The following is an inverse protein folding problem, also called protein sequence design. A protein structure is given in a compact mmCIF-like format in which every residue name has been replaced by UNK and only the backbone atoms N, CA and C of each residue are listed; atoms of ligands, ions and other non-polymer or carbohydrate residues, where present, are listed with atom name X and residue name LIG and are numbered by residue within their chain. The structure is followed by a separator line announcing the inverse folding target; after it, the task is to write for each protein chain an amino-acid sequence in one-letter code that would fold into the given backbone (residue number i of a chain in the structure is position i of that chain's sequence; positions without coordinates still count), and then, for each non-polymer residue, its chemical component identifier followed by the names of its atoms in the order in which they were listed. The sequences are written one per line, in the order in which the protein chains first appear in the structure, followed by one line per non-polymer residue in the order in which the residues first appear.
data_IF_526933170871
#
_entry.id   IF_526933170871
#
_cell.length_a   1.000
_cell.length_b   1.000
_cell.length_c   1.000
_cell.angle_alpha   90.00
_cell.angle_beta   90.00
_cell.angle_gamma   90.00
#
_symmetry.space_group_name_H-M   'P 1'
#
loop_
_entity.id
_entity.type
_entity.pdbx_description
1 polymer ?
#
# COMPACT_ATOMS: atom_id res chain seq x y z
N UNK A 1 9.59 10.80 14.85
CA UNK A 1 10.27 10.49 15.86
C UNK A 1 11.58 11.10 16.24
N UNK A 2 11.09 12.41 16.02
CA UNK A 2 12.46 13.06 16.81
C UNK A 2 13.81 13.22 16.24
N UNK A 3 14.12 12.76 14.91
CA UNK A 3 14.87 13.13 13.96
C UNK A 3 14.99 13.51 12.82
N UNK A 4 16.01 14.19 12.19
CA UNK A 4 15.76 14.80 10.68
C UNK A 4 15.60 13.48 9.51
N UNK A 5 14.90 13.62 8.80
CA UNK A 5 15.12 12.86 7.43
C UNK A 5 16.58 12.32 7.34
N UNK A 6 17.42 13.18 7.16
CA UNK A 6 18.66 12.89 6.85
C UNK A 6 19.20 11.77 7.91
N UNK A 7 19.18 12.24 9.03
CA UNK A 7 19.74 11.39 10.47
C UNK A 7 19.03 9.98 10.44
N UNK A 8 17.81 10.03 9.98
CA UNK A 8 17.02 8.81 9.68
C UNK A 8 17.67 7.93 8.65
N UNK A 9 18.15 8.61 7.58
CA UNK A 9 18.27 7.49 6.38
C UNK A 9 19.96 7.19 6.90
N UNK A 10 20.47 7.77 7.65
CA UNK A 10 22.14 7.49 8.30
C UNK A 10 22.14 6.16 8.80
N UNK A 11 20.71 6.77 9.88
CA UNK A 11 20.96 5.66 10.56
C UNK A 11 20.41 4.35 10.17
N UNK A 12 18.87 4.43 8.96
CA UNK A 12 19.15 2.42 8.68
C UNK A 12 20.23 2.50 7.70
N UNK A 13 20.57 3.44 6.78
CA UNK A 13 21.89 3.03 6.02
C UNK A 13 22.93 1.91 6.99
N UNK A 14 23.52 2.74 7.79
CA UNK A 14 24.40 2.61 9.24
C UNK A 14 24.18 0.62 9.32
N UNK A 15 22.62 0.55 9.73
CA UNK A 15 22.01 -1.12 10.17
C UNK A 15 22.30 -1.74 8.70
N UNK A 16 22.79 -1.40 7.46
CA UNK A 16 22.56 -2.44 6.22
C UNK A 16 21.45 -2.23 5.54
N UNK A 17 20.56 -1.48 6.09
CA UNK A 17 18.93 -1.51 5.38
C UNK A 17 18.92 -0.15 4.61
N UNK A 18 17.85 0.05 3.43
CA UNK A 18 17.54 0.70 2.34
C UNK A 18 16.08 1.35 2.86
N UNK A 19 16.24 2.77 2.84
CA UNK A 19 14.83 3.21 2.67
C UNK A 19 13.99 3.02 1.81
N UNK A 20 12.96 2.67 2.00
CA UNK A 20 12.31 2.02 0.75
C UNK A 20 11.05 2.47 0.76
N UNK A 21 9.88 2.68 1.63
CA UNK A 21 8.91 2.88 1.56
C UNK A 21 8.19 3.15 2.77
N UNK A 22 6.82 3.90 3.30
CA UNK A 22 6.40 4.42 4.53
C UNK A 22 4.75 4.59 4.29
N UNK A 23 4.47 4.05 5.10
CA UNK A 23 2.89 4.48 5.23
C UNK A 23 2.75 5.73 6.02
N UNK A 24 1.75 6.43 5.34
CA UNK A 24 1.77 8.51 5.51
C UNK A 24 0.38 8.61 5.19
N UNK A 25 -0.62 9.23 5.30
CA UNK A 25 -1.51 10.04 4.96
C UNK A 25 -2.30 11.26 5.66
N UNK A 26 -2.36 11.90 5.07
CA UNK A 26 -3.16 12.83 5.20
C UNK A 26 -4.21 13.20 4.64
N UNK A 27 -5.79 12.78 4.77
CA UNK A 27 -6.59 12.10 4.44
C UNK A 27 -7.34 13.92 4.55
N UNK A 28 -8.49 13.78 3.14
CA UNK A 28 -9.56 14.64 3.38
C UNK A 28 -10.93 14.89 4.55
N UNK A 29 -10.97 16.09 4.95
CA UNK A 29 -11.95 15.66 6.03
C UNK A 29 -13.26 16.08 4.89
N UNK A 30 -14.74 16.07 5.65
CA UNK A 30 -15.74 16.00 5.02
C UNK A 30 -16.35 17.42 4.20
N UNK A 31 -15.61 18.41 5.04
CA UNK A 31 -15.58 19.89 4.21
C UNK A 31 -14.87 20.23 3.19
N UNK A 32 -13.48 19.21 3.30
CA UNK A 32 -12.66 19.65 2.00
C UNK A 32 -13.61 19.20 0.84
N UNK A 33 -13.79 17.50 1.31
CA UNK A 33 -14.60 16.58 0.07
C UNK A 33 -15.42 17.41 -0.14
N UNK A 34 -16.72 17.76 0.56
CA UNK A 34 -17.95 18.74 0.36
C UNK A 34 -17.48 19.71 -0.72
N UNK A 35 -16.52 20.68 -0.19
CA UNK A 35 -16.27 21.48 -1.34
C UNK A 35 -15.27 21.86 -2.24
N UNK A 36 -14.98 20.63 -2.46
CA UNK A 36 -13.37 19.60 -3.70
C UNK A 36 -12.23 21.00 -3.26
N UNK A 37 -12.27 21.17 -2.21
CA UNK A 37 -11.22 22.02 -1.55
C UNK A 37 -9.85 21.11 -1.10
N UNK A 38 -8.46 21.01 -1.91
CA UNK A 38 -7.68 20.27 -1.70
C UNK A 38 -6.49 21.36 -0.70
N UNK A 39 -6.65 22.39 -0.90
CA UNK A 39 -5.37 23.43 -0.62
C UNK A 39 -4.09 23.17 0.64
N UNK A 40 -5.04 22.99 1.88
CA UNK A 40 -4.78 23.10 3.36
C UNK A 40 -4.26 21.62 3.08
N UNK A 41 -5.07 20.28 2.82
CA UNK A 41 -4.44 18.72 2.59
C UNK A 41 -3.00 18.91 1.64
N UNK A 42 -2.62 19.64 0.32
CA UNK A 42 -1.71 19.47 -0.70
C UNK A 42 -0.57 20.09 0.13
N UNK A 43 -0.62 21.31 1.07
CA UNK A 43 0.17 21.82 1.81
C UNK A 43 1.07 21.09 3.04
N UNK A 44 0.35 20.22 3.40
CA UNK A 44 0.55 19.11 4.42
C UNK A 44 1.49 18.17 3.16
N UNK A 45 0.94 17.64 2.28
CA UNK A 45 1.50 16.90 1.51
C UNK A 45 2.80 17.38 0.99
N UNK A 46 3.00 18.60 0.33
CA UNK A 46 4.21 18.91 0.32
C UNK A 46 5.39 19.44 1.10
N UNK A 47 5.12 19.57 2.51
CA UNK A 47 6.09 19.67 3.35
C UNK A 47 6.28 17.51 3.72
N UNK A 48 5.77 16.94 3.91
CA UNK A 48 5.64 15.47 4.21
C UNK A 48 6.87 14.67 2.33
N UNK A 49 6.15 15.13 1.51
CA UNK A 49 6.79 14.84 0.14
C UNK A 49 8.34 15.65 0.02
N UNK A 50 8.76 16.48 0.96
CA UNK A 50 10.32 17.16 1.24
C UNK A 50 10.85 16.14 1.79
N UNK A 51 10.07 15.86 3.07
CA UNK A 51 10.93 15.41 4.27
C UNK A 51 11.30 13.38 3.99
N UNK A 52 10.34 13.34 3.17
CA UNK A 52 10.25 11.67 2.61
C UNK A 52 11.72 11.53 1.58
N UNK A 53 11.29 12.49 0.35
CA UNK A 53 12.60 12.94 -0.64
C UNK A 53 13.82 12.69 0.22
N UNK A 54 14.41 13.78 1.49
CA UNK A 54 15.59 13.87 1.82
C UNK A 54 15.78 12.71 2.82
N UNK A 55 15.01 11.69 3.18
CA UNK A 55 15.20 10.64 3.86
C UNK A 55 15.11 9.38 2.85
N UNK A 56 15.22 9.83 1.72
CA UNK A 56 15.75 8.95 0.50
C UNK A 56 14.74 7.62 0.48
N UNK A 57 13.32 7.79 0.13
CA UNK A 57 12.17 7.04 -0.38
C UNK A 57 12.10 7.37 -1.45
N UNK A 58 11.65 5.45 -1.55
CA UNK A 58 11.22 5.73 -3.13
C UNK A 58 9.38 5.85 -3.13
N UNK A 59 9.36 4.86 -2.13
CA UNK A 59 7.58 5.04 -1.75
C UNK A 59 7.20 5.82 -0.67
N UNK A 60 5.93 6.70 -0.98
CA UNK A 60 4.72 6.77 -0.26
C UNK A 60 3.59 6.31 -0.59
N UNK A 61 3.10 5.41 0.45
CA UNK A 61 2.01 4.83 0.58
C UNK A 61 0.72 4.95 1.51
N UNK A 62 -0.49 5.82 0.99
CA UNK A 62 -1.07 6.23 2.30
C UNK A 62 -1.65 4.52 2.57
N UNK A 63 -2.26 4.50 3.83
CA UNK A 63 -2.43 3.60 4.46
C UNK A 63 -3.67 3.07 4.51
N UNK A 64 -4.74 4.62 4.40
CA UNK A 64 -6.37 4.15 5.13
C UNK A 64 -6.81 5.28 4.63
N UNK A 65 -8.02 4.86 3.95
CA UNK A 65 -9.44 6.25 3.80
C UNK A 65 -10.45 5.78 3.95
N UNK A 66 -11.37 6.35 5.14
CA UNK A 66 -13.18 6.21 5.30
C UNK A 66 -13.42 5.72 3.91
N UNK A 67 -14.80 4.73 4.47
CA UNK A 67 -15.48 4.73 3.06
C UNK A 67 -16.58 6.17 2.90
N UNK A 68 -16.68 6.55 1.52
CA UNK A 68 -17.05 7.64 1.47
C UNK A 68 -18.84 7.33 1.32
N UNK A 69 -19.71 8.26 1.34
CA UNK A 69 -20.88 7.91 1.71
C UNK A 69 -21.92 8.16 0.26
N UNK A 70 -20.98 8.97 -0.34
CA UNK A 70 -21.41 8.76 -1.80
C UNK A 70 -20.57 8.49 -3.18
N UNK A 71 -20.60 8.08 -4.19
CA UNK A 71 -20.23 8.15 -5.27
C UNK A 71 -19.12 9.60 -5.80
N UNK A 72 -20.15 10.57 -5.43
CA UNK A 72 -19.14 11.48 -6.07
C UNK A 72 -18.23 12.22 -4.75
N UNK A 73 -18.39 12.00 -3.38
CA UNK A 73 -17.54 11.98 -2.38
C UNK A 73 -16.32 11.12 -2.99
N UNK A 74 -16.66 9.38 -3.24
CA UNK A 74 -15.28 9.06 -3.88
C UNK A 74 -14.30 9.58 -4.55
N UNK A 75 -15.45 10.11 -5.65
CA UNK A 75 -14.54 11.06 -6.84
C UNK A 75 -13.47 11.73 -6.16
N UNK A 76 -14.54 12.64 -5.54
CA UNK A 76 -13.08 13.67 -5.02
C UNK A 76 -11.99 13.46 -4.22
N UNK A 77 -11.90 11.80 -3.36
CA UNK A 77 -11.05 11.07 -2.86
C UNK A 77 -9.84 10.69 -4.14
N UNK A 78 -10.69 9.97 -5.40
CA UNK A 78 -9.82 9.82 -6.21
C UNK A 78 -8.74 11.05 -6.88
N UNK A 79 -9.61 11.98 -7.21
CA UNK A 79 -8.82 13.12 -7.96
C UNK A 79 -7.65 14.00 -6.80
N UNK A 80 -8.05 13.79 -5.84
CA UNK A 80 -7.14 14.52 -4.69
C UNK A 80 -5.96 13.29 -4.76
N UNK A 81 -5.94 12.27 -4.85
CA UNK A 81 -4.72 11.23 -4.67
C UNK A 81 -4.19 11.48 -6.39
N UNK A 82 -4.68 11.54 -7.33
CA UNK A 82 -4.33 11.82 -8.46
C UNK A 82 -3.30 13.25 -8.70
N UNK A 83 -3.62 14.30 -7.52
CA UNK A 83 -2.68 15.19 -7.39
C UNK A 83 -1.98 15.16 -6.24
N UNK A 84 -1.97 14.80 -5.25
CA UNK A 84 -0.97 13.85 -4.60
C UNK A 84 -0.08 13.19 -5.68
N UNK A 85 -0.04 12.42 -5.92
CA UNK A 85 0.20 11.16 -6.85
C UNK A 85 1.41 12.04 -8.23
N UNK A 86 1.08 12.96 -8.64
CA UNK A 86 1.74 14.17 -9.34
C UNK A 86 2.65 14.69 -8.60
N UNK A 87 2.27 15.70 -7.57
CA UNK A 87 3.24 15.64 -6.56
C UNK A 87 4.50 15.04 -6.33
N UNK A 88 4.06 13.76 -6.46
CA UNK A 88 5.10 12.82 -5.33
C UNK A 88 6.17 12.12 -6.61
N UNK A 89 5.80 12.07 -7.57
CA UNK A 89 6.31 11.64 -8.80
C UNK A 89 6.87 12.77 -9.24
N UNK A 90 6.69 14.06 -9.38
CA UNK A 90 7.51 15.74 -9.90
C UNK A 90 8.60 15.71 -8.55
N UNK A 91 8.19 15.02 -7.30
CA UNK A 91 9.58 15.03 -6.86
C UNK A 91 10.59 13.45 -6.44
N UNK A 92 10.72 13.10 -7.76
CA UNK A 92 11.48 11.85 -8.43
C UNK A 92 10.65 10.32 -7.18
N UNK A 93 9.67 10.64 -6.21
CA UNK A 93 9.24 9.49 -6.05
C UNK A 93 8.20 8.87 -6.88
N UNK A 94 7.19 7.73 -6.14
CA UNK A 94 6.40 7.25 -6.46
C UNK A 94 5.26 7.32 -5.35
N UNK A 95 3.54 7.29 -5.36
CA UNK A 95 2.75 7.32 -4.70
C UNK A 95 1.87 6.20 -4.76
N UNK A 96 1.18 5.20 -3.68
CA UNK A 96 0.75 4.43 -3.79
C UNK A 96 -0.65 4.44 -2.58
N UNK A 97 -1.57 3.74 -2.93
CA UNK A 97 -2.65 3.49 -1.87
C UNK A 97 -2.62 1.93 -1.10
N UNK A 98 -2.80 1.77 -0.21
CA UNK A 98 -3.06 0.45 0.89
C UNK A 98 -4.17 -0.03 1.01
N UNK A 99 -4.12 -1.26 0.54
CA UNK A 99 -6.36 -1.64 1.24
C UNK A 99 -6.08 -2.18 2.76
N UNK A 100 -7.61 -2.22 2.91
CA UNK A 100 -7.49 -3.39 3.96
C UNK A 100 -9.24 -3.96 3.56
N UNK A 101 -9.83 -4.25 4.11
CA UNK A 101 -11.15 -4.80 3.76
C UNK A 101 -12.34 -3.96 3.74
N UNK A 102 -12.29 -3.08 4.36
CA UNK A 102 -13.49 -2.03 3.98
C UNK A 102 -13.64 -1.24 2.87
N UNK A 103 -12.16 -1.33 1.79
CA UNK A 103 -12.84 -0.56 0.65
C UNK A 103 -13.52 -1.36 -0.16
N UNK A 104 -13.40 -3.14 -0.07
CA UNK A 104 -14.48 -4.00 -0.87
C UNK A 104 -15.74 -3.91 -0.48
N UNK A 105 -16.35 -2.67 -0.07
CA UNK A 105 -17.47 -2.67 0.71
C UNK A 105 -18.04 -1.36 -0.73
N UNK A 106 -19.31 -1.71 -0.61
CA UNK A 106 -20.16 -0.45 -2.02
C UNK A 106 -20.52 0.76 -1.50
N UNK A 107 -20.08 1.85 -2.33
CA UNK A 107 -20.56 3.17 -2.05
C UNK A 107 -22.01 3.17 -2.38
N UNK A 108 -22.93 3.76 -1.55
CA UNK A 108 -24.61 3.53 -2.13
C UNK A 108 -25.11 2.65 -2.96
N UNK A 109 -24.83 1.31 -2.66
CA UNK A 109 -24.67 -0.14 -2.93
C UNK A 109 -24.48 -0.49 -4.58
N UNK A 110 -23.95 0.40 -5.03
CA UNK A 110 -23.39 0.83 -6.48
C UNK A 110 -22.07 -0.01 -6.46
N UNK A 111 -21.12 0.66 -6.59
CA UNK A 111 -19.47 0.60 -7.48
C UNK A 111 -19.04 0.36 -5.89
N UNK A 112 -18.40 -0.89 -6.19
CA UNK A 112 -17.40 -1.53 -4.82
C UNK A 112 -16.04 0.44 -4.44
N UNK A 113 -15.51 0.17 -3.70
CA UNK A 113 -14.42 1.68 -3.59
C UNK A 113 -13.50 1.15 -4.56
N UNK A 114 -12.85 0.25 -3.76
CA UNK A 114 -11.51 -0.11 -4.18
C UNK A 114 -11.55 -0.87 -5.90
N UNK A 115 -12.35 -0.78 -6.28
CA UNK A 115 -12.31 -1.12 -7.51
C UNK A 115 -12.86 0.30 -8.34
N UNK A 116 -13.12 1.20 -7.91
CA UNK A 116 -13.42 2.49 -8.71
C UNK A 116 -12.41 3.55 -7.64
N UNK A 117 -11.62 3.03 -6.78
CA UNK A 117 -10.20 3.97 -6.49
C UNK A 117 -9.50 3.56 -7.97
N UNK A 118 -9.31 2.14 -8.19
CA UNK A 118 -8.03 1.90 -9.13
C UNK A 118 -8.86 2.12 -10.58
N UNK A 119 -9.83 2.24 -10.97
CA UNK A 119 -10.55 2.73 -12.33
C UNK A 119 -10.10 4.47 -12.64
N UNK A 120 -10.80 5.12 -11.35
CA UNK A 120 -10.78 6.41 -11.36
C UNK A 120 -9.44 6.98 -10.91
N UNK A 121 -8.51 6.42 -11.12
CA UNK A 121 -7.06 6.74 -10.35
C UNK A 121 -6.05 7.01 -11.61
N UNK A 122 -5.24 8.02 -12.17
CA UNK A 122 -4.41 7.87 -12.79
C UNK A 122 -3.41 6.84 -12.82
N UNK A 123 -2.91 5.68 -13.06
CA UNK A 123 -2.01 4.64 -13.33
C UNK A 123 -0.24 5.56 -13.35
N UNK A 124 -0.19 6.71 -13.68
CA UNK A 124 0.66 7.62 -13.80
C UNK A 124 1.33 7.85 -12.83
N UNK A 125 0.14 8.16 -11.60
CA UNK A 125 0.13 8.89 -10.53
C UNK A 125 0.14 7.97 -9.18
N UNK A 126 -0.47 7.04 -9.14
CA UNK A 126 -1.02 6.35 -8.19
C UNK A 126 -1.17 4.48 -8.47
N UNK A 127 -0.22 4.32 -7.67
CA UNK A 127 -0.16 2.65 -7.72
C UNK A 127 -0.82 2.11 -6.68
N UNK A 128 -1.04 0.81 -6.60
CA UNK A 128 -1.83 0.21 -5.47
C UNK A 128 -0.97 -0.98 -4.40
N UNK A 129 -0.31 -0.80 -3.21
CA UNK A 129 0.25 -1.67 -2.41
C UNK A 129 -0.65 -2.81 -2.21
N UNK A 130 -1.20 -3.68 -2.53
CA UNK A 130 -2.15 -4.76 -2.09
C UNK A 130 -1.58 -5.65 -0.96
N UNK A 131 -2.53 -5.50 0.21
CA UNK A 131 -3.11 -6.37 1.12
C UNK A 131 -3.35 -7.23 0.85
N UNK A 132 -2.52 -8.39 0.78
CA UNK A 132 -3.14 -9.89 0.15
C UNK A 132 -4.10 -10.95 1.27
N UNK A 133 -3.81 -10.72 2.69
CA UNK A 133 -4.62 -11.13 3.77
C UNK A 133 -6.39 -10.04 3.58
N UNK A 134 -6.22 -8.27 4.00
CA UNK A 134 -6.66 -7.98 3.56
C UNK A 134 -8.04 -8.14 2.45
N UNK A 135 -7.28 -8.36 1.80
CA UNK A 135 -8.25 -8.69 0.14
C UNK A 135 -8.53 -10.06 0.47
N UNK A 136 -7.95 -10.92 1.12
CA UNK A 136 -9.22 -12.19 1.07
C UNK A 136 -9.77 -12.29 2.17
N UNK A 137 -9.43 -11.34 3.68
CA UNK A 137 -10.91 -10.96 4.35
C UNK A 137 -11.57 -10.06 3.97
N UNK A 138 -11.83 -9.25 2.99
CA UNK A 138 -12.83 -8.56 1.91
C UNK A 138 -13.37 -9.21 0.84
N UNK A 139 -12.81 -10.68 0.95
CA UNK A 139 -14.01 -12.00 0.26
C UNK A 139 -13.55 -11.57 -0.99
N UNK A 140 -12.39 -11.23 -1.71
CA UNK A 140 -11.70 -11.28 -2.63
C UNK A 140 -10.90 -11.85 -2.89
N UNK A 141 -10.56 -12.13 -4.28
CA UNK A 141 -9.28 -12.69 -4.74
C UNK A 141 -7.94 -11.93 -5.07
N UNK A 142 -6.92 -12.22 -4.63
CA UNK A 142 -5.68 -11.15 -4.80
C UNK A 142 -5.45 -11.35 -6.49
N UNK A 143 -5.47 -12.41 -6.63
CA UNK A 143 -5.13 -13.13 -8.36
C UNK A 143 -6.05 -12.93 -9.49
N UNK A 144 -7.39 -12.62 -9.11
CA UNK A 144 -8.29 -12.50 -9.63
C UNK A 144 -8.13 -10.55 -10.20
N UNK A 145 -8.26 -10.18 -8.94
CA UNK A 145 -7.60 -8.58 -9.09
C UNK A 145 -6.19 -8.12 -9.96
N UNK A 146 -5.25 -9.11 -9.87
CA UNK A 146 -4.13 -8.95 -10.89
C UNK A 146 -4.16 -9.22 -12.13
N UNK A 147 -5.38 -9.87 -12.30
CA UNK A 147 -5.63 -10.56 -14.29
C UNK A 147 -6.72 -9.18 -14.43
N UNK A 148 -7.82 -8.64 -13.29
CA UNK A 148 -8.40 -7.21 -13.88
C UNK A 148 -7.71 -6.30 -13.90
N UNK A 149 -6.74 -6.05 -13.32
CA UNK A 149 -5.67 -4.36 -13.57
C UNK A 149 -4.48 -4.44 -13.29
N UNK A 150 -4.30 -5.30 -14.45
CA UNK A 150 -2.68 -5.44 -14.39
C UNK A 150 -1.68 -4.41 -14.75
N UNK A 151 -0.63 -4.35 -14.07
CA UNK A 151 0.42 -3.67 -13.93
C UNK A 151 -0.09 -2.83 -12.31
N UNK A 152 -1.46 -2.91 -11.76
CA UNK A 152 -1.30 -1.30 -10.74
C UNK A 152 -1.07 -1.57 -9.58
N UNK A 153 -0.44 -3.28 -9.40
CA UNK A 153 0.14 -3.54 -8.02
C UNK A 153 1.81 -3.53 -7.86
N UNK A 154 2.13 -2.40 -7.45
CA UNK A 154 3.70 -2.55 -7.55
C UNK A 154 4.35 -3.03 -6.53
N UNK A 155 3.48 -2.86 -5.41
CA UNK A 155 4.06 -3.68 -4.08
C UNK A 155 2.59 -4.39 -3.51
N UNK A 156 2.95 -5.45 -2.86
CA UNK A 156 2.40 -6.40 -2.45
C UNK A 156 2.60 -6.36 -0.57
N UNK A 157 1.56 -6.34 0.17
CA UNK A 157 1.63 -6.06 1.24
C UNK A 157 1.79 -7.88 2.20
N UNK A 158 2.59 -8.51 2.37
CA UNK A 158 2.54 -10.30 1.98
C UNK A 158 2.21 -10.20 4.15
N UNK A 159 0.84 -10.38 4.16
CA UNK A 159 0.56 -10.68 5.84
C UNK A 159 -0.31 -11.79 5.51
N UNK A 160 -0.62 -12.87 6.98
CA UNK A 160 -1.33 -13.72 7.04
C UNK A 160 -2.19 -13.22 8.75
N UNK A 161 -3.69 -14.02 9.12
CA UNK A 161 -3.91 -14.06 10.25
C UNK A 161 -2.94 -13.74 11.44
N UNK A 162 -1.81 -14.42 11.38
CA UNK A 162 -0.95 -14.96 12.12
C UNK A 162 0.40 -14.95 11.28
N UNK A 163 1.40 -15.79 11.95
CA UNK A 163 2.71 -15.99 11.21
C UNK A 163 2.16 -16.48 9.96
N UNK A 164 3.17 -16.13 8.55
CA UNK A 164 3.19 -16.40 7.11
C UNK A 164 2.62 -17.69 6.99
N UNK A 165 1.66 -18.54 6.62
CA UNK A 165 0.93 -19.64 5.76
C UNK A 165 1.06 -20.43 7.29
N UNK A 166 0.87 -19.95 8.60
CA UNK A 166 0.40 -20.81 9.39
C UNK A 166 -1.36 -21.05 9.34
N UNK A 167 -2.07 -19.93 9.00
CA UNK A 167 -3.43 -19.56 8.39
C UNK A 167 -3.72 -20.82 7.95
N UNK A 168 -3.48 -20.72 6.86
CA UNK A 168 -4.06 -21.11 5.72
C UNK A 168 -5.28 -20.71 5.01
N UNK A 169 -5.29 -19.37 5.47
CA UNK A 169 -6.31 -18.54 4.40
C UNK A 169 -5.99 -17.70 3.24
N UNK A 170 -3.94 -17.70 3.37
CA UNK A 170 -3.84 -17.03 1.94
C UNK A 170 -3.14 -17.81 1.22
N UNK A 171 -3.69 -17.97 -0.05
CA UNK A 171 -2.88 -18.68 -1.11
C UNK A 171 -1.60 -18.25 -1.40
N UNK A 172 -0.30 -18.50 -1.13
CA UNK A 172 1.11 -17.38 -1.41
C UNK A 172 1.46 -17.92 -2.66
N UNK A 173 1.04 -19.35 -3.18
CA UNK A 173 1.73 -19.89 -3.82
C UNK A 173 1.08 -19.16 -5.05
N UNK A 174 -0.50 -19.33 -5.41
CA UNK A 174 -1.13 -18.21 -6.74
C UNK A 174 -0.47 -17.18 -6.30
N UNK A 175 -0.51 -16.42 -5.47
CA UNK A 175 -0.33 -15.05 -5.55
C UNK A 175 1.17 -14.96 -6.17
N UNK A 176 2.27 -15.50 -5.28
CA UNK A 176 3.81 -15.18 -6.16
C UNK A 176 3.86 -15.73 -7.26
N UNK A 177 2.61 -16.53 -7.65
CA UNK A 177 3.08 -17.51 -9.34
C UNK A 177 2.44 -16.49 -10.37
N UNK A 178 1.70 -15.14 -10.05
CA UNK A 178 0.85 -13.75 -10.65
C UNK A 178 1.57 -12.70 -10.30
N UNK A 179 2.98 -12.67 -9.52
CA UNK A 179 3.10 -11.13 -9.59
C UNK A 179 3.86 -10.40 -10.94
N UNK A 180 3.91 -10.96 -12.02
CA UNK A 180 4.23 -10.21 -12.80
C UNK A 180 2.98 -9.68 -13.66
N UNK A 181 1.82 -10.42 -13.88
CA UNK A 181 0.66 -9.97 -13.75
C UNK A 181 0.28 -8.25 -12.73
N UNK A 182 0.55 -8.49 -11.75
CA UNK A 182 0.51 -7.62 -10.41
C UNK A 182 1.31 -6.31 -10.81
N UNK A 183 2.38 -6.40 -11.90
CA UNK A 183 3.45 -5.50 -11.72
C UNK A 183 4.50 -5.44 -10.44
N UNK A 184 4.60 -6.79 -9.87
CA UNK A 184 5.05 -6.56 -8.77
C UNK A 184 7.00 -6.29 -8.64
N UNK A 185 6.96 -4.83 -8.22
CA UNK A 185 8.49 -4.93 -7.61
C UNK A 185 9.10 -5.25 -6.78
N UNK A 186 8.21 -5.16 -5.40
CA UNK A 186 8.56 -5.26 -4.31
C UNK A 186 7.48 -6.06 -3.44
N UNK A 187 8.01 -6.74 -2.23
CA UNK A 187 6.88 -6.78 -1.09
C UNK A 187 7.64 -6.66 -0.27
N UNK A 188 6.54 -6.42 0.82
CA UNK A 188 6.63 -5.99 2.57
C UNK A 188 6.17 -6.85 3.16
N UNK A 189 6.82 -7.48 4.45
CA UNK A 189 6.02 -8.30 5.58
C UNK A 189 5.31 -7.86 6.71
N UNK A 190 4.42 -8.33 7.13
CA UNK A 190 3.89 -7.59 8.20
C UNK A 190 3.63 -8.86 8.69
N UNK A 191 3.57 -8.44 10.48
CA UNK A 191 3.19 -9.41 11.34
C UNK A 191 2.28 -8.70 12.35
N UNK A 192 1.22 -8.37 12.58
CA UNK A 192 0.31 -7.86 13.93
C UNK A 192 -0.15 -8.35 14.90
N UNK A 193 -0.13 -10.16 14.80
CA UNK A 193 -0.40 -11.12 16.09
C UNK A 193 0.03 -12.50 15.87
N UNK A 194 1.21 -12.88 16.47
CA UNK A 194 1.58 -13.79 16.43
C UNK A 194 0.98 -14.97 17.14
N UNK A 195 1.07 -16.65 17.09
CA UNK A 195 0.76 -17.33 17.56
C UNK A 195 1.88 -17.76 19.24
N UNK A 196 3.01 -17.19 18.92
CA UNK A 196 3.90 -16.91 20.01
C UNK A 196 4.13 -15.58 20.81
N UNK A 197 4.39 -15.31 21.81
CA UNK A 197 4.67 -14.33 22.68
C UNK A 197 5.48 -13.39 22.44
N UNK A 198 7.02 -14.18 21.42
CA UNK A 198 7.70 -13.09 21.13
C UNK A 198 7.71 -13.03 19.35
N UNK A 199 6.73 -11.56 19.39
CA UNK A 199 7.05 -11.17 17.68
C UNK A 199 8.04 -11.52 17.00
N UNK A 200 9.13 -11.00 17.58
CA UNK A 200 10.77 -10.52 16.65
C UNK A 200 10.38 -12.73 16.22
N UNK A 201 10.04 -13.96 17.16
CA UNK A 201 10.40 -15.28 16.52
C UNK A 201 9.28 -15.54 15.89
N UNK A 202 8.01 -14.77 15.28
CA UNK A 202 6.75 -14.62 14.91
C UNK A 202 7.34 -14.32 13.63
N UNK A 203 8.17 -12.95 13.37
CA UNK A 203 8.56 -12.38 12.36
C UNK A 203 9.61 -13.47 11.66
N UNK A 204 10.48 -13.97 12.69
CA UNK A 204 11.53 -14.82 11.69
C UNK A 204 11.09 -16.11 10.67
N UNK A 205 9.67 -16.84 11.90
CA UNK A 205 9.10 -18.06 11.19
C UNK A 205 8.17 -17.36 10.05
N UNK A 206 8.03 -16.22 10.13
CA UNK A 206 7.29 -15.93 8.47
C UNK A 206 7.82 -15.49 7.49
N UNK A 207 9.07 -15.07 7.86
CA UNK A 207 10.51 -14.71 6.63
C UNK A 207 11.16 -15.99 6.46
N UNK A 208 11.19 -16.98 7.33
CA UNK A 208 11.83 -18.14 6.77
C UNK A 208 11.29 -19.27 5.94
N UNK A 209 9.51 -18.81 6.07
CA UNK A 209 8.43 -19.49 5.27
C UNK A 209 8.64 -19.25 3.96
N UNK A 210 8.55 -17.74 3.67
CA UNK A 210 9.05 -17.34 2.62
C UNK A 210 10.48 -17.55 1.51
N UNK A 211 11.16 -17.79 2.30
CA UNK A 211 12.39 -17.39 2.02
C UNK A 211 12.76 -19.27 1.11
N UNK A 212 12.14 -20.34 2.12
CA UNK A 212 11.84 -21.60 1.87
C UNK A 212 11.05 -22.02 0.41
N UNK A 213 10.17 -21.25 0.64
CA UNK A 213 9.01 -21.05 -0.55
C UNK A 213 9.83 -20.96 -2.02
N UNK A 214 9.91 -22.27 -2.39
CA UNK A 214 9.89 -22.30 -3.86
C UNK A 214 9.36 -21.09 -5.21
N UNK A 215 8.30 -20.69 -4.97
CA UNK A 215 7.79 -19.94 -5.34
C UNK A 215 7.95 -18.61 -5.34
N UNK A 216 8.49 -17.98 -4.30
CA UNK A 216 9.11 -16.98 -3.99
C UNK A 216 10.29 -16.48 -4.76
N UNK A 217 10.50 -15.43 -5.20
CA UNK A 217 11.95 -15.32 -6.57
C UNK A 217 12.70 -14.60 -5.37
N UNK A 218 14.32 -14.37 -5.97
CA UNK A 218 15.44 -13.51 -4.68
C UNK A 218 15.11 -12.06 -4.74
N UNK A 219 14.29 -11.95 -6.66
CA UNK A 219 14.15 -10.63 -6.98
C UNK A 219 12.92 -10.84 -7.97
N UNK A 220 12.28 -9.52 -8.07
CA UNK A 220 11.22 -9.06 -8.87
C UNK A 220 10.95 -8.06 -9.73
N UNK A 221 12.10 -6.99 -9.09
CA UNK A 221 12.67 -6.15 -10.54
C UNK A 221 12.83 -6.42 -11.49
N UNK A 222 12.70 -6.14 -12.40
CA UNK A 222 13.27 -5.94 -13.61
C UNK A 222 14.48 -5.34 -14.57
#
# INVERSE_FOLDING_TARGET
YGVSPEQFKADIEAAGLEVLSSHTTRNLNDEEIKNHDFKAALKWWDECIDAHKRAGMKYIVAPWCNVPSTIGALQTVCDFYNEVGKRVKAAGMEFGYHNHSHEYQKVEGKEMMYDYMIQHTNPDYVFFEMDVYWTVRGQQSPVEYFQKYPGRFKLLHIKDHTEIGKSGMVGFDAIFGNTDKAGMEYWVLELEHGTTPDIMLGMKESINYLLAAKYVKSTYKK
#
